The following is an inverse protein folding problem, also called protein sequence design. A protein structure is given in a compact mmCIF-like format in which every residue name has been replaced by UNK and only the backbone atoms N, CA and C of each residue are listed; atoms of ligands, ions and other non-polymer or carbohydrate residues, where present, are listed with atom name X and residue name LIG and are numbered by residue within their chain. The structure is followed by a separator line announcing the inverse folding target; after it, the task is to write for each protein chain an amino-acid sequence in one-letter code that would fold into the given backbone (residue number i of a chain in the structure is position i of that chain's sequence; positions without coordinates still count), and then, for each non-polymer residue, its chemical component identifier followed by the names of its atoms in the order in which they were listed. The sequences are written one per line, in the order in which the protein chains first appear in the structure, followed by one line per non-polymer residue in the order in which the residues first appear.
data_IF_560908459095
#
_entry.id   IF_560908459095
#
_cell.length_a   1.000
_cell.length_b   1.000
_cell.length_c   1.000
_cell.angle_alpha   90.00
_cell.angle_beta   90.00
_cell.angle_gamma   90.00
#
_symmetry.space_group_name_H-M   'P 1'
#
loop_
_entity.id
_entity.type
_entity.pdbx_description
1 polymer ?
#
# COMPACT_ATOMS: atom_id res chain seq x y z
N UNK A 1 11.20 -6.08 14.48
CA UNK A 1 10.03 -5.99 15.11
C UNK A 1 9.40 -6.44 13.75
N UNK A 2 9.17 -7.68 14.21
CA UNK A 2 8.15 -8.54 13.00
C UNK A 2 6.71 -9.19 13.47
N UNK A 3 6.03 -8.53 15.02
CA UNK A 3 4.95 -9.44 15.57
C UNK A 3 3.47 -8.40 14.42
N UNK A 4 3.44 -7.29 14.06
CA UNK A 4 2.53 -6.56 13.76
C UNK A 4 1.82 -7.32 12.07
N UNK A 5 2.80 -7.86 11.07
CA UNK A 5 2.46 -8.51 10.20
C UNK A 5 1.69 -9.80 10.14
N UNK A 6 2.60 -10.52 10.71
CA UNK A 6 1.95 -12.23 11.19
C UNK A 6 1.02 -12.11 11.11
N UNK A 7 0.68 -11.40 12.32
CA UNK A 7 -0.99 -11.58 13.11
C UNK A 7 -2.42 -10.56 12.32
N UNK A 8 -2.00 -9.91 11.28
CA UNK A 8 -2.75 -9.14 10.73
C UNK A 8 -3.00 -10.22 9.48
N UNK A 9 -2.17 -10.98 8.69
CA UNK A 9 -2.25 -11.74 8.00
C UNK A 9 -3.09 -13.32 8.46
N UNK A 10 -3.32 -13.93 9.75
CA UNK A 10 -3.70 -14.71 10.36
C UNK A 10 -5.18 -13.97 10.48
N UNK A 11 -5.70 -12.60 10.77
CA UNK A 11 -6.75 -12.44 11.17
C UNK A 11 -7.50 -12.13 9.34
N UNK A 12 -6.82 -12.10 8.55
CA UNK A 12 -7.40 -11.79 7.00
C UNK A 12 -7.79 -13.53 6.91
N UNK A 13 -6.83 -14.42 7.15
CA UNK A 13 -7.21 -15.87 6.86
C UNK A 13 -8.21 -16.15 7.73
N UNK A 14 -8.56 -15.90 8.81
CA UNK A 14 -9.70 -16.04 10.08
C UNK A 14 -11.10 -15.48 9.66
N UNK A 15 -10.90 -14.79 8.51
CA UNK A 15 -12.22 -14.39 8.09
C UNK A 15 -12.48 -14.14 6.64
N UNK A 16 -11.61 -15.34 6.09
CA UNK A 16 -11.55 -15.83 4.65
C UNK A 16 -11.43 -14.79 3.41
N UNK A 17 -10.65 -13.26 3.96
CA UNK A 17 -10.63 -12.16 3.46
C UNK A 17 -9.03 -12.28 2.59
N UNK A 18 -8.37 -13.31 2.22
CA UNK A 18 -7.45 -13.54 1.56
C UNK A 18 -7.51 -13.50 0.45
N UNK A 19 -8.48 -12.89 -0.33
CA UNK A 19 -8.56 -12.98 -1.54
C UNK A 19 -7.69 -12.52 -2.26
N UNK A 20 -6.46 -11.92 -1.93
CA UNK A 20 -5.57 -11.23 -3.12
C UNK A 20 -4.24 -10.34 -2.00
N UNK A 21 -3.94 -11.05 -1.25
CA UNK A 21 -2.55 -10.83 -0.52
C UNK A 21 -1.16 -11.40 -1.29
N UNK A 22 -1.10 -10.57 -2.32
CA UNK A 22 0.57 -10.20 -3.09
C UNK A 22 1.57 -9.90 -1.93
N UNK A 23 2.45 -10.33 -1.46
CA UNK A 23 3.67 -9.43 -1.46
C UNK A 23 4.51 -8.50 -2.31
N UNK A 24 4.30 -7.53 -1.82
CA UNK A 24 5.30 -6.55 -2.51
C UNK A 24 6.61 -6.35 -2.08
N UNK A 25 7.73 -6.58 -2.77
CA UNK A 25 8.57 -6.61 -2.76
C UNK A 25 9.18 -4.80 -2.66
N UNK A 26 10.45 -4.61 -1.73
CA UNK A 26 11.05 -3.31 -1.46
C UNK A 26 11.97 -3.08 -2.67
N UNK A 27 12.17 -4.02 -3.37
CA UNK A 27 13.25 -3.73 -4.60
C UNK A 27 11.99 -3.33 -5.85
N UNK A 28 10.59 -4.02 -6.00
CA UNK A 28 9.74 -3.70 -6.57
C UNK A 28 9.35 -2.11 -6.22
N UNK A 29 9.38 -1.69 -5.05
CA UNK A 29 8.76 -0.20 -4.80
C UNK A 29 9.99 0.23 -5.27
N UNK A 30 11.37 0.07 -5.01
CA UNK A 30 12.77 1.11 -5.49
C UNK A 30 12.75 1.10 -6.57
N UNK A 31 12.04 -0.16 -8.05
CA UNK A 31 12.12 0.26 -9.19
C UNK A 31 11.41 1.18 -9.74
N UNK A 32 10.05 0.98 -8.94
CA UNK A 32 8.75 2.23 -9.25
C UNK A 32 8.91 3.69 -9.48
N UNK A 33 9.55 3.71 -8.16
CA UNK A 33 10.31 5.18 -7.68
C UNK A 33 11.21 5.59 -8.40
N UNK A 34 12.05 4.74 -8.58
CA UNK A 34 12.99 4.71 -10.11
C UNK A 34 12.32 5.74 -11.34
N UNK A 35 10.94 5.20 -11.96
CA UNK A 35 10.39 5.46 -12.44
C UNK A 35 9.91 7.00 -13.01
N UNK A 36 9.81 7.02 -11.38
CA UNK A 36 8.99 8.50 -11.24
C UNK A 36 9.60 9.64 -11.55
N UNK A 37 11.07 9.39 -11.10
CA UNK A 37 11.96 10.84 -11.15
C UNK A 37 12.37 10.69 -12.88
N UNK A 38 12.42 9.80 -13.49
CA UNK A 38 12.49 10.25 -15.28
C UNK A 38 11.04 10.35 -16.27
N UNK A 39 10.24 10.51 -15.40
CA UNK A 39 8.86 10.85 -15.99
C UNK A 39 8.92 11.88 -15.77
N UNK A 40 9.32 13.16 -17.42
CA UNK A 40 8.74 14.25 -17.48
C UNK A 40 7.16 14.39 -17.05
N UNK A 41 6.82 15.63 -15.78
CA UNK A 41 5.66 16.29 -15.25
C UNK A 41 4.81 15.68 -14.65
N UNK A 42 5.75 14.53 -13.90
CA UNK A 42 5.42 14.09 -12.79
C UNK A 42 5.85 15.17 -11.73
N UNK A 43 5.27 15.64 -10.94
CA UNK A 43 5.92 16.79 -9.97
C UNK A 43 6.94 15.71 -8.79
N UNK A 44 7.94 16.49 -7.83
CA UNK A 44 8.40 15.64 -6.98
C UNK A 44 7.51 14.79 -6.44
N UNK A 45 6.32 14.69 -5.81
CA UNK A 45 5.59 14.52 -5.13
C UNK A 45 4.14 13.98 -5.64
N UNK A 46 3.97 12.98 -6.83
CA UNK A 46 2.55 12.57 -6.90
C UNK A 46 2.06 12.20 -6.52
N UNK A 47 0.01 12.69 -6.86
CA UNK A 47 -0.59 11.88 -5.58
C UNK A 47 -0.62 10.64 -6.38
N UNK A 48 -1.02 9.45 -5.86
CA UNK A 48 -0.93 8.23 -6.30
C UNK A 48 -2.81 7.45 -5.87
N UNK A 49 -2.68 7.13 -6.72
CA UNK A 49 -4.25 5.66 -6.02
C UNK A 49 -3.37 4.12 -6.11
N UNK A 50 -4.03 3.58 -5.04
CA UNK A 50 -3.45 2.00 -5.30
C UNK A 50 -4.90 1.15 -5.03
N UNK A 51 -4.64 0.10 -5.95
CA UNK A 51 -6.09 -0.50 -5.91
C UNK A 51 -5.37 -2.09 -5.57
N UNK A 52 -6.12 -2.43 -4.10
CA UNK A 52 -5.79 -3.68 -3.43
C UNK A 52 -4.56 -3.33 -2.86
N UNK A 53 -4.70 -1.82 -2.00
CA UNK A 53 -4.05 -1.22 -1.57
C UNK A 53 -3.10 -1.78 -0.15
N UNK A 54 -3.54 -2.83 0.33
CA UNK A 54 -3.59 -4.12 1.42
C UNK A 54 -3.67 -3.20 2.41
N UNK A 55 -2.49 -2.95 3.38
CA UNK A 55 -1.86 -1.81 4.63
C UNK A 55 -1.15 -0.62 4.34
N UNK A 56 -1.49 -0.27 3.02
CA UNK A 56 -0.80 0.77 2.45
C UNK A 56 0.51 1.37 2.61
N UNK A 57 1.35 0.19 2.85
CA UNK A 57 2.92 0.34 2.61
C UNK A 57 3.50 0.23 1.28
N UNK A 58 2.94 -0.02 0.13
CA UNK A 58 3.27 0.54 -1.18
C UNK A 58 3.12 2.43 -1.04
N UNK A 59 2.24 2.79 -1.41
CA UNK A 59 1.41 4.70 -1.23
C UNK A 59 2.96 4.92 0.27
N UNK A 60 2.62 4.57 0.80
CA UNK A 60 4.09 5.17 1.97
C UNK A 60 5.12 5.42 1.81
N UNK A 61 5.72 4.26 1.14
CA UNK A 61 6.64 4.19 0.51
C UNK A 61 6.45 5.27 -0.74
N UNK A 62 6.00 4.96 -1.89
CA UNK A 62 6.14 5.70 -3.35
C UNK A 62 5.65 7.39 -3.51
N UNK A 63 5.37 7.41 -2.44
CA UNK A 63 4.45 9.04 -2.61
C UNK A 63 4.59 9.71 -1.03
N UNK A 64 4.82 11.21 -0.95
CA UNK A 64 4.72 12.09 -0.36
C UNK A 64 3.81 13.51 -0.45
N UNK A 65 3.14 13.04 -1.66
CA UNK A 65 2.01 13.56 -2.31
C UNK A 65 0.76 12.60 -1.36
N UNK A 66 -0.88 12.98 -2.54
CA UNK A 66 -1.96 12.78 -2.17
C UNK A 66 -1.71 11.40 -2.22
N UNK A 67 -2.49 10.60 -0.89
CA UNK A 67 -2.66 8.76 -1.21
C UNK A 67 -3.69 8.64 -1.02
N UNK A 68 -4.38 7.71 -2.05
CA UNK A 68 -5.90 7.33 -2.21
C UNK A 68 -5.57 5.72 -2.22
N UNK A 69 -6.50 4.78 -1.94
CA UNK A 69 -6.37 3.70 -1.97
C UNK A 69 -7.94 2.95 -2.05
N UNK A 70 -8.09 1.72 -3.18
CA UNK A 70 -9.61 0.90 -2.83
C UNK A 70 -8.82 -0.15 -2.41
N UNK A 71 -9.49 -0.59 -1.36
CA UNK A 71 -9.45 -1.90 -0.38
C UNK A 71 -10.71 -2.47 0.28
N UNK A 72 -10.60 -3.72 -0.07
CA UNK A 72 -11.82 -4.02 0.32
C UNK A 72 -12.02 -4.93 1.42
N UNK A 73 -10.85 -5.87 2.29
CA UNK A 73 -10.72 -6.03 3.35
C UNK A 73 -11.07 -5.60 4.63
N UNK A 74 -11.96 -5.40 5.58
CA UNK A 74 -11.97 -5.02 6.76
C UNK A 74 -11.14 -5.03 7.47
N UNK A 75 -10.07 -5.34 7.79
CA UNK A 75 -9.16 -5.36 8.60
C UNK A 75 -7.96 -4.38 7.86
N UNK A 76 -7.99 -4.80 6.58
CA UNK A 76 -6.92 -3.76 5.78
C UNK A 76 -7.27 -2.30 5.98
N UNK A 77 -8.42 -2.29 5.83
CA UNK A 77 -8.98 -0.36 5.89
C UNK A 77 -8.66 -0.58 7.11
N UNK A 78 -9.09 -1.25 8.50
CA UNK A 78 -9.00 -0.93 9.36
C UNK A 78 -6.98 -0.52 10.20
N UNK A 79 -6.38 -0.86 9.10
CA UNK A 79 -4.97 -1.07 9.17
C UNK A 79 -4.22 0.66 8.33
N UNK A 80 -5.05 0.87 7.33
CA UNK A 80 -4.70 2.12 6.71
C UNK A 80 -3.97 3.21 7.69
N UNK A 81 -3.05 4.27 7.45
CA UNK A 81 -3.07 5.47 8.26
C UNK A 81 -4.30 6.44 7.59
N UNK A 82 -4.75 7.47 8.52
CA UNK A 82 -5.77 8.39 8.53
C UNK A 82 -5.47 9.26 7.57
N UNK A 83 -4.31 9.20 6.72
CA UNK A 83 -3.92 10.29 6.03
C UNK A 83 -3.95 9.62 4.21
N UNK A 84 -4.00 8.41 4.44
CA UNK A 84 -4.95 7.52 2.97
C UNK A 84 -6.32 7.66 2.94
N UNK A 85 -6.65 8.32 1.71
CA UNK A 85 -8.21 8.52 1.45
C UNK A 85 -8.83 7.29 0.69
N UNK A 86 -9.77 6.31 0.93
CA UNK A 86 -10.37 5.31 1.08
C UNK A 86 -11.86 5.71 0.18
#
# INVERSE_FOLDING_TARGET
MGHHTGQLIQTIKQFNQDFEWYPTTDEQLDLIKSDFKVMKGIGERPSLLDVGAGNGKALKFLTEGKRYAIEKSVPLLSSLDKDIFV
#
